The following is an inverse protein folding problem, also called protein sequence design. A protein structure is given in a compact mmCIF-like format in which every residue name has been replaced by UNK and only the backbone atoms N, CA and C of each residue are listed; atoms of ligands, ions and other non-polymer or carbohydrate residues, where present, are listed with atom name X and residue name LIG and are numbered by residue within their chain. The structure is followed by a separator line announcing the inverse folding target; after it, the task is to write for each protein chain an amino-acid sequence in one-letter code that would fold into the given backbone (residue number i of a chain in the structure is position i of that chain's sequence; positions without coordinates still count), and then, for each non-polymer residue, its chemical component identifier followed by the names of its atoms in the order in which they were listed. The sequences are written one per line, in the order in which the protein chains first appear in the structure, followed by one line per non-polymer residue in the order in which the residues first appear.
data_IF_805918726129
#
_entry.id   IF_805918726129
#
_cell.length_a   1.000
_cell.length_b   1.000
_cell.length_c   1.000
_cell.angle_alpha   90.00
_cell.angle_beta   90.00
_cell.angle_gamma   90.00
#
_symmetry.space_group_name_H-M   'P 1'
#
loop_
_entity.id
_entity.type
_entity.pdbx_description
1 polymer ?
#
# COMPACT_ATOMS: atom_id res chain seq x y z
N UNK A 1 -17.20 -10.02 14.78
CA UNK A 1 -16.03 -8.85 14.26
C UNK A 1 -15.68 -7.96 13.41
N UNK A 2 -15.32 -7.04 14.51
CA UNK A 2 -15.20 -5.53 13.67
C UNK A 2 -14.92 -5.30 11.86
N UNK A 3 -16.02 -4.16 11.52
CA UNK A 3 -15.77 -4.58 10.17
C UNK A 3 -14.31 -3.61 10.07
N UNK A 4 -13.89 -4.48 9.14
CA UNK A 4 -12.12 -4.17 9.17
C UNK A 4 -11.94 -3.26 7.92
N UNK A 5 -12.30 -1.84 7.91
CA UNK A 5 -12.23 -0.98 6.73
C UNK A 5 -11.13 -0.17 6.49
N UNK A 6 -10.70 -0.03 5.10
CA UNK A 6 -9.57 0.94 4.67
C UNK A 6 -10.02 2.79 5.38
N UNK A 7 -9.05 3.50 5.45
CA UNK A 7 -9.51 4.78 5.02
C UNK A 7 -9.32 5.43 3.94
N UNK A 8 -9.77 6.36 3.54
CA UNK A 8 -9.35 7.20 2.32
C UNK A 8 -7.77 6.83 2.18
N UNK A 9 -7.14 7.02 3.17
CA UNK A 9 -5.87 7.75 2.89
C UNK A 9 -5.46 6.64 2.61
N UNK A 10 -5.41 5.33 3.53
CA UNK A 10 -4.98 4.06 2.95
C UNK A 10 -5.63 3.37 1.42
N UNK A 11 -6.62 3.26 1.24
CA UNK A 11 -7.02 3.38 0.31
C UNK A 11 -6.48 3.32 -0.97
N UNK A 12 -6.14 4.87 -0.84
CA UNK A 12 -5.34 5.81 -2.18
C UNK A 12 -3.85 5.19 -2.08
N UNK A 13 -3.62 5.02 -1.24
CA UNK A 13 -2.19 4.01 -1.02
C UNK A 13 -2.04 2.87 -1.39
N UNK A 14 -2.93 2.20 -1.32
CA UNK A 14 -2.91 0.55 -1.92
C UNK A 14 -3.38 1.23 -3.15
N UNK A 15 -4.27 1.93 -3.82
CA UNK A 15 -4.29 1.99 -4.99
C UNK A 15 -3.23 2.25 -6.18
N UNK A 16 -2.22 3.10 -5.32
CA UNK A 16 -0.91 3.56 -5.88
C UNK A 16 -0.23 2.23 -6.24
N UNK A 17 -0.20 1.23 -5.07
CA UNK A 17 0.65 0.36 -4.74
C UNK A 17 0.27 -0.78 -6.05
N UNK A 18 -1.07 -0.99 -5.97
CA UNK A 18 -1.75 -1.79 -6.96
C UNK A 18 -1.31 -1.26 -8.40
N UNK A 19 -1.18 -0.09 -8.65
CA UNK A 19 -0.97 0.34 -10.02
C UNK A 19 0.44 0.72 -10.38
N UNK A 20 1.69 0.09 -9.23
CA UNK A 20 3.13 0.31 -9.25
C UNK A 20 3.35 1.42 -9.68
N UNK A 21 2.51 2.60 -8.89
CA UNK A 21 3.01 4.32 -9.14
C UNK A 21 4.53 4.45 -8.34
N UNK A 22 5.42 4.55 -9.14
CA UNK A 22 7.07 5.44 -8.56
C UNK A 22 6.67 6.29 -7.65
N UNK A 23 5.59 7.19 -7.45
CA UNK A 23 5.25 8.19 -6.94
C UNK A 23 5.10 7.84 -5.01
N UNK A 24 4.61 6.52 -4.95
CA UNK A 24 4.82 6.09 -3.44
C UNK A 24 5.82 5.65 -2.65
N UNK A 25 6.87 7.02 -2.80
CA UNK A 25 8.15 6.75 -1.88
C UNK A 25 7.93 8.08 -1.02
N UNK A 26 9.03 8.08 -0.09
CA UNK A 26 9.23 8.83 0.79
C UNK A 26 9.69 10.08 0.41
N UNK A 27 10.40 10.53 -1.23
CA UNK A 27 10.69 11.21 -1.36
C UNK A 27 9.09 12.30 -1.99
N UNK A 28 8.29 11.42 -2.32
CA UNK A 28 7.45 13.20 -3.03
C UNK A 28 5.65 12.53 -2.00
N UNK A 29 6.24 11.71 -0.97
CA UNK A 29 5.38 11.67 0.15
C UNK A 29 4.47 12.87 1.15
N UNK A 30 5.38 13.74 0.94
CA UNK A 30 4.83 15.28 1.36
C UNK A 30 3.83 16.48 0.82
N UNK A 31 4.27 15.63 -1.22
CA UNK A 31 3.33 16.33 -1.69
C UNK A 31 1.88 16.15 -2.04
N UNK A 32 2.10 14.44 -2.00
CA UNK A 32 0.97 13.22 -2.19
C UNK A 32 -0.07 13.34 -0.77
N UNK A 33 0.52 13.54 0.62
CA UNK A 33 0.06 12.67 1.34
C UNK A 33 -0.11 14.09 2.57
N UNK A 34 0.52 15.00 2.49
CA UNK A 34 0.46 16.58 3.58
C UNK A 34 1.26 16.02 4.79
N UNK A 35 2.43 15.82 4.95
CA UNK A 35 3.29 15.93 5.88
C UNK A 35 2.79 14.45 6.40
N UNK A 36 2.01 13.40 6.21
CA UNK A 36 2.32 11.66 6.64
C UNK A 36 3.47 10.98 6.71
N UNK A 37 3.74 10.97 8.03
CA UNK A 37 5.03 9.40 7.54
C UNK A 37 4.40 8.34 7.06
N UNK A 38 4.87 7.89 5.56
CA UNK A 38 4.44 7.28 4.70
C UNK A 38 4.84 5.99 5.44
N UNK A 39 5.43 5.66 6.19
CA UNK A 39 6.58 4.69 6.41
C UNK A 39 5.64 3.88 7.48
N UNK A 40 5.10 4.87 8.47
CA UNK A 40 3.87 4.91 9.63
C UNK A 40 2.57 4.47 9.12
N UNK A 41 2.27 4.63 8.39
CA UNK A 41 0.74 4.32 7.79
C UNK A 41 0.90 2.91 7.07
N UNK A 42 2.21 2.18 6.22
CA UNK A 42 2.19 1.21 5.23
C UNK A 42 2.23 0.16 6.93
N UNK A 43 3.25 0.51 7.83
CA UNK A 43 3.55 -0.48 8.44
C UNK A 43 2.34 -0.45 9.96
N UNK A 44 1.94 0.33 10.20
CA UNK A 44 1.48 0.29 12.12
C UNK A 44 0.18 0.34 11.13
N UNK A 45 -0.48 0.15 10.26
CA UNK A 45 -1.71 0.39 9.60
C UNK A 45 -2.06 -1.01 9.05
N UNK A 46 -1.75 -0.61 7.68
CA UNK A 46 -2.09 -1.44 6.24
C UNK A 46 -1.70 -2.54 6.43
N UNK A 47 -0.54 -2.84 6.32
CA UNK A 47 0.32 -4.25 7.08
C UNK A 47 -0.63 -4.83 8.07
N UNK A 48 -0.97 -4.10 9.07
CA UNK A 48 -2.07 -4.91 9.90
C UNK A 48 -3.31 -5.53 9.74
N UNK A 49 -3.90 -4.16 8.95
CA UNK A 49 -5.08 -4.73 8.54
C UNK A 49 -5.47 -5.65 7.29
N UNK A 50 -4.35 -6.14 6.24
CA UNK A 50 -4.08 -7.19 6.09
C UNK A 50 -4.20 -8.00 5.69
N UNK A 51 -3.17 -8.29 7.00
CA UNK A 51 -2.32 -9.45 7.90
C UNK A 51 -3.91 -10.42 8.29
N UNK A 52 -4.61 -9.81 8.99
CA UNK A 52 -6.25 -9.69 9.41
C UNK A 52 -7.12 -10.55 8.15
N UNK A 53 -7.19 -9.19 7.55
CA UNK A 53 -8.38 -9.18 6.19
C UNK A 53 -7.70 -10.88 5.15
N UNK A 54 -6.22 -11.09 5.06
CA UNK A 54 -6.20 -12.03 4.55
C UNK A 54 -5.97 -13.10 5.19
N UNK A 55 -6.11 -13.43 6.74
CA UNK A 55 -5.91 -13.91 7.29
C UNK A 55 -4.42 -15.16 7.60
N UNK A 56 -3.53 -14.20 7.40
CA UNK A 56 -1.68 -14.50 7.65
C UNK A 56 -1.04 -14.07 8.64
N UNK A 57 -0.40 -14.81 9.42
CA UNK A 57 0.07 -14.32 10.16
C UNK A 57 0.83 -12.84 10.08
N UNK A 58 1.14 -11.83 10.73
CA UNK A 58 1.42 -10.43 10.35
C UNK A 58 3.26 -10.52 10.51
N UNK A 59 3.72 -11.93 10.80
CA UNK A 59 5.28 -11.85 10.92
C UNK A 59 5.75 -12.72 9.80
N UNK A 60 4.62 -13.23 9.12
CA UNK A 60 5.05 -14.03 7.72
C UNK A 60 4.69 -12.80 6.63
N UNK A 61 3.77 -11.79 6.83
CA UNK A 61 3.50 -11.00 5.66
C UNK A 61 4.33 -9.21 6.08
N UNK A 62 5.02 -9.54 6.60
CA UNK A 62 4.78 -7.97 7.38
C UNK A 62 6.30 -7.13 5.86
N UNK A 63 7.02 -7.97 5.62
CA UNK A 63 7.34 -7.90 4.60
C UNK A 63 7.50 -8.40 3.35
N UNK A 64 6.54 -9.29 3.25
CA UNK A 64 6.09 -9.79 1.68
C UNK A 64 5.09 -8.88 1.35
N UNK A 65 3.96 -8.90 2.27
CA UNK A 65 3.13 -7.76 0.92
C UNK A 65 3.55 -6.31 0.53
N UNK A 66 4.39 -5.87 1.43
CA UNK A 66 4.81 -4.61 0.69
C UNK A 66 6.91 -4.94 1.15
N UNK A 67 6.73 -5.03 -0.03
CA UNK A 67 8.67 -4.40 -0.15
C UNK A 67 8.70 -3.21 -0.96
N UNK A 68 10.15 -2.67 -0.62
CA UNK A 68 10.80 -1.61 -0.98
C UNK A 68 11.46 -2.05 -2.05
N UNK A 69 10.99 -1.53 -3.06
CA UNK A 69 12.15 -1.16 -4.71
C UNK A 69 13.00 0.06 -4.51
N UNK A 70 14.17 0.21 -4.62
CA UNK A 70 15.34 1.32 -5.12
C UNK A 70 15.25 1.46 -6.25
N UNK A 71 15.14 2.81 -6.32
CA UNK A 71 15.59 3.60 -7.35
C UNK A 71 16.17 4.91 -7.69
N UNK A 72 17.17 4.54 -7.97
CA UNK A 72 18.41 5.67 -8.47
C UNK A 72 17.28 7.31 -9.24
N UNK A 73 17.47 8.35 -8.76
CA UNK A 73 17.13 9.47 -9.47
C UNK A 73 17.93 10.49 -9.75
N UNK A 74 18.04 11.15 -10.73
CA UNK A 74 18.82 12.56 -10.60
C UNK A 74 17.85 14.10 -10.45
N UNK A 75 18.32 14.53 -9.26
CA UNK A 75 18.17 15.93 -9.07
C UNK A 75 18.43 16.65 -10.25
N UNK A 76 17.69 18.14 -10.10
CA UNK A 76 17.87 19.01 -11.16
C UNK A 76 19.00 19.95 -10.61
N UNK A 77 19.92 19.67 -9.86
CA UNK A 77 20.87 19.90 -9.69
C UNK A 77 22.66 18.73 -10.24
N UNK A 78 21.87 17.79 -11.05
CA UNK A 78 22.67 16.54 -11.41
C UNK A 78 23.03 15.64 -10.40
N UNK A 79 22.97 15.98 -9.20
CA UNK A 79 23.05 15.11 -7.74
C UNK A 79 22.21 13.71 -8.29
N UNK A 80 22.68 12.55 -8.54
CA UNK A 80 22.23 11.16 -7.95
C UNK A 80 21.47 10.80 -6.32
N UNK A 81 20.61 10.52 -6.11
CA UNK A 81 20.20 9.85 -4.99
C UNK A 81 19.00 8.82 -5.05
N UNK A 82 19.23 7.74 -3.94
CA UNK A 82 18.56 6.50 -4.36
C UNK A 82 17.49 7.03 -3.31
N UNK A 83 16.36 6.44 -3.95
CA UNK A 83 14.76 6.70 -3.20
C UNK A 83 14.10 5.17 -2.73
N UNK A 84 13.50 4.85 -1.92
CA UNK A 84 12.74 3.92 -1.74
C UNK A 84 11.70 3.60 -2.33
N UNK A 85 11.05 3.12 -3.29
CA UNK A 85 9.43 2.80 -3.90
C UNK A 85 8.60 1.78 -2.64
N UNK A 86 7.20 2.05 -2.09
CA UNK A 86 6.86 0.99 -1.60
C UNK A 86 5.94 0.44 -2.80
N UNK A 87 6.43 -0.84 -3.10
CA UNK A 87 5.62 -1.85 -3.45
C UNK A 87 4.82 -2.93 -2.98
N UNK A 88 3.75 -3.27 -4.08
CA UNK A 88 3.20 -4.26 -3.23
C UNK A 88 3.50 -5.70 -3.89
N UNK A 89 3.88 -7.05 -3.42
CA UNK A 89 3.94 -8.37 -3.66
C UNK A 89 3.33 -8.83 -5.02
N UNK A 90 3.73 -9.09 -5.96
CA UNK A 90 2.39 -9.33 -7.24
C UNK A 90 1.70 -10.93 -7.05
N UNK A 91 2.13 -11.50 -5.82
CA UNK A 91 1.23 -12.84 -5.06
C UNK A 91 0.27 -12.18 -4.55
N UNK A 92 0.44 -11.26 -4.09
CA UNK A 92 -0.75 -10.31 -3.19
C UNK A 92 -1.52 -9.64 -3.78
N UNK A 93 -1.44 -9.47 -5.13
CA UNK A 93 -2.07 -8.05 -5.93
C UNK A 93 -3.57 -8.41 -5.94
N UNK A 94 -3.88 -9.37 -6.77
CA UNK A 94 -5.34 -10.07 -6.40
C UNK A 94 -6.36 -9.91 -5.48
N UNK A 95 -5.83 -10.47 -4.41
CA UNK A 95 -6.22 -10.46 -2.95
C UNK A 95 -6.49 -9.05 -2.83
N UNK A 96 -5.25 -8.30 -2.78
CA UNK A 96 -5.58 -6.98 -2.28
C UNK A 96 -6.71 -5.72 -3.20
N UNK A 97 -6.86 -6.34 -4.48
CA UNK A 97 -7.63 -5.66 -5.13
C UNK A 97 -9.21 -6.01 -5.00
N UNK A 98 -9.33 -7.70 -4.65
CA UNK A 98 -10.32 -7.87 -4.31
C UNK A 98 -11.09 -7.54 -2.82
N UNK A 99 -10.20 -7.07 -2.00
CA UNK A 99 -10.13 -6.44 -0.45
C UNK A 99 -10.66 -4.81 -0.70
N UNK A 100 -10.40 -4.41 -2.24
CA UNK A 100 -10.55 -3.05 -2.20
C UNK A 100 -11.94 -2.68 -3.01
N UNK A 101 -12.62 -3.29 -4.20
CA UNK A 101 -13.70 -3.65 -4.73
C UNK A 101 -15.08 -3.35 -3.53
N UNK A 102 -15.51 -2.43 -3.78
CA UNK A 102 -16.84 -2.03 -2.96
C UNK A 102 -18.05 -3.30 -2.75
N UNK A 103 -18.49 -3.86 -1.88
CA UNK A 103 -19.11 -4.92 -1.89
C UNK A 103 -20.22 -4.75 -2.31
N UNK A 104 -20.46 -5.18 -3.64
CA UNK A 104 -21.71 -5.12 -4.10
C UNK A 104 -22.27 -6.69 -3.47
N UNK A 105 -23.84 -6.49 -2.73
CA UNK A 105 -24.28 -7.37 -2.53
C UNK A 105 -24.88 -7.53 -3.57
N UNK A 106 -24.52 -8.83 -4.31
CA UNK A 106 -25.46 -9.58 -5.58
C UNK A 106 -26.68 -9.83 -4.87
N UNK A 107 -27.55 -9.50 -4.35
CA UNK A 107 -28.93 -9.57 -4.15
C UNK A 107 -29.17 -10.90 -5.07
N UNK A 108 -28.82 -11.92 -4.93
CA UNK A 108 -29.62 -13.62 -5.17
C UNK A 108 -31.00 -13.07 -5.12
N UNK A 109 -32.09 -12.91 -5.74
CA UNK A 109 -33.30 -12.79 -5.80
C UNK A 109 -33.46 -14.44 -5.73
N UNK A 110 -34.43 -14.81 -4.85
CA UNK A 110 -34.72 -16.26 -5.02
C UNK A 110 -36.11 -16.43 -5.67
#
# INVERSE_FOLDING_TARGET
MKNINFTPLEKRILSMALNDDNRLCSFYSKEIFEHINLADVIRKRIRIKLSILLRVDYDYVKDIIFYTETKEVTKRNGKKVSIGIYRLDKNFKAKVRALMKPYTYEVQES
#
